data_IF_373125736741
#
_entry.id   IF_373125736741
#
_cell.length_a   1.000
_cell.length_b   1.000
_cell.length_c   1.000
_cell.angle_alpha   90.00
_cell.angle_beta   90.00
_cell.angle_gamma   90.00
#
_symmetry.space_group_name_H-M   'P 1'
#
loop_
_entity.id
_entity.type
_entity.pdbx_description
1 polymer ?
#
# COMPACT_ATOMS: atom_id res chain seq x y z
N UNK A 1 39.41 -38.75 -15.80
CA UNK A 1 37.75 -38.45 -16.92
C UNK A 1 37.69 -37.33 -15.32
N UNK A 2 37.68 -36.14 -15.97
CA UNK A 2 37.46 -35.06 -15.18
C UNK A 2 35.13 -34.83 -15.06
N UNK A 3 34.60 -34.77 -14.41
CA UNK A 3 33.47 -34.87 -14.54
C UNK A 3 33.35 -33.44 -13.72
N UNK A 4 32.69 -32.14 -14.73
CA UNK A 4 32.53 -30.68 -14.76
C UNK A 4 31.26 -31.29 -14.22
N UNK A 5 30.69 -30.58 -12.75
CA UNK A 5 29.78 -30.41 -12.18
C UNK A 5 28.77 -28.82 -12.81
N UNK A 6 27.75 -28.86 -13.70
CA UNK A 6 27.64 -27.42 -13.92
C UNK A 6 26.66 -26.78 -12.64
N UNK A 7 27.18 -25.94 -11.76
CA UNK A 7 25.98 -25.43 -10.93
C UNK A 7 25.14 -24.23 -12.06
N UNK A 8 23.79 -24.58 -12.15
CA UNK A 8 23.18 -23.61 -12.65
C UNK A 8 22.81 -22.92 -11.53
N UNK A 9 22.75 -22.03 -11.47
CA UNK A 9 23.04 -20.59 -10.84
C UNK A 9 21.32 -19.74 -11.33
N UNK A 10 19.73 -20.91 -11.03
CA UNK A 10 18.75 -20.06 -11.44
C UNK A 10 18.96 -18.52 -10.72
N UNK A 11 18.50 -17.59 -12.00
CA UNK A 11 17.91 -16.09 -11.44
C UNK A 11 16.72 -16.38 -9.78
N UNK A 12 17.17 -16.67 -8.76
CA UNK A 12 15.17 -16.23 -8.21
C UNK A 12 14.85 -14.96 -8.51
N UNK A 13 13.79 -15.50 -9.31
CA UNK A 13 12.74 -14.29 -9.39
C UNK A 13 12.18 -13.58 -7.95
N UNK A 14 12.94 -12.27 -7.25
CA UNK A 14 12.05 -11.77 -6.38
C UNK A 14 10.69 -11.80 -6.62
N UNK A 15 10.02 -12.29 -6.05
CA UNK A 15 8.71 -11.56 -6.44
C UNK A 15 8.04 -10.18 -5.96
N UNK A 16 8.15 -9.43 -6.75
CA UNK A 16 7.85 -7.86 -6.19
C UNK A 16 6.41 -8.28 -5.51
N UNK A 17 6.97 -7.94 -4.09
CA UNK A 17 5.95 -7.61 -2.86
C UNK A 17 5.12 -6.27 -3.11
N UNK A 18 3.88 -6.45 -3.99
CA UNK A 18 3.25 -5.68 -4.16
C UNK A 18 2.53 -4.98 -2.70
N UNK A 19 2.30 -3.49 -2.50
CA UNK A 19 1.33 -3.39 -1.55
C UNK A 19 0.22 -2.72 -1.90
N UNK A 20 -0.80 -3.22 -1.05
CA UNK A 20 -1.91 -2.72 -1.08
C UNK A 20 -2.80 -2.43 -0.57
N UNK A 21 -3.19 -0.95 -0.29
CA UNK A 21 -3.76 0.05 0.90
C UNK A 21 -5.07 0.73 1.05
N UNK A 22 -5.25 1.01 1.53
CA UNK A 22 -6.76 1.84 1.68
C UNK A 22 -6.98 3.15 2.50
N UNK A 23 -7.63 4.06 1.95
CA UNK A 23 -7.77 5.01 2.40
C UNK A 23 -9.03 5.28 2.08
N UNK A 24 -10.16 6.77 3.58
CA UNK A 24 -11.47 7.10 2.74
C UNK A 24 -11.09 8.39 1.80
N UNK A 25 -12.20 8.88 1.92
CA UNK A 25 -12.19 10.26 1.04
C UNK A 25 -13.33 11.72 1.81
N UNK A 26 -13.19 12.56 1.25
CA UNK A 26 -13.92 14.16 2.27
C UNK A 26 -13.16 14.39 3.41
N UNK A 27 -11.92 13.81 3.38
CA UNK A 27 -10.45 14.58 4.42
C UNK A 27 -9.63 15.47 3.68
N UNK A 28 -9.95 16.51 3.08
CA UNK A 28 -8.86 17.56 2.52
C UNK A 28 -8.38 18.37 3.89
N UNK A 29 -6.86 18.52 3.39
CA UNK A 29 -6.37 18.61 2.36
C UNK A 29 -5.06 17.50 2.90
N UNK A 30 -5.94 16.37 3.54
CA UNK A 30 -4.77 15.54 3.89
C UNK A 30 -5.56 14.26 2.74
N UNK A 31 -6.09 13.84 2.23
CA UNK A 31 -7.12 12.62 1.73
C UNK A 31 -8.28 12.92 0.93
N UNK A 32 -8.18 12.86 0.09
CA UNK A 32 -9.66 13.13 -1.32
C UNK A 32 -9.48 12.64 -2.87
N UNK A 33 -10.47 11.89 -3.24
CA UNK A 33 -10.43 11.56 -4.30
C UNK A 33 -10.31 12.58 -5.39
N UNK A 34 -10.31 13.84 -5.23
CA UNK A 34 -10.34 15.26 -5.94
C UNK A 34 -9.46 15.82 -6.16
N UNK A 35 -7.89 15.39 -5.30
CA UNK A 35 -7.06 16.42 -5.06
C UNK A 35 -6.08 15.37 -5.85
N UNK A 36 -4.86 16.07 -6.19
CA UNK A 36 -3.88 15.44 -6.78
C UNK A 36 -3.08 14.56 -5.94
N UNK A 37 -2.74 13.46 -6.55
CA UNK A 37 -2.43 12.46 -5.88
C UNK A 37 -3.00 11.80 -4.38
N UNK A 38 -4.81 12.50 -4.89
CA UNK A 38 -5.23 12.18 -3.61
C UNK A 38 -4.35 12.70 -1.84
N UNK A 39 -4.12 13.61 -2.36
CA UNK A 39 -3.73 14.77 -0.98
C UNK A 39 -2.60 14.55 -0.39
N UNK A 40 -2.00 15.29 0.38
CA UNK A 40 -0.81 15.62 0.78
C UNK A 40 -0.62 14.30 1.68
N UNK A 41 -1.48 13.59 2.65
CA UNK A 41 -0.85 12.45 2.85
C UNK A 41 -0.41 11.18 2.33
N UNK A 42 -1.94 10.35 1.18
CA UNK A 42 -1.65 9.73 0.51
C UNK A 42 -0.16 10.36 -0.85
N UNK A 43 0.08 10.98 -0.63
CA UNK A 43 1.38 11.66 -1.51
C UNK A 43 2.74 11.38 -0.61
N UNK A 44 2.53 11.77 0.45
CA UNK A 44 3.92 11.70 1.43
C UNK A 44 3.90 10.26 1.55
N UNK A 45 3.23 8.85 2.09
CA UNK A 45 2.97 7.58 2.21
C UNK A 45 3.09 6.99 0.85
N UNK A 46 2.61 7.11 -0.02
CA UNK A 46 3.52 6.81 -1.65
C UNK A 46 4.98 6.59 -1.64
N UNK A 47 5.35 7.92 -1.66
CA UNK A 47 6.94 8.38 -1.40
C UNK A 47 7.38 7.25 -0.53
N UNK A 48 7.30 7.18 0.44
CA UNK A 48 7.93 6.97 1.90
C UNK A 48 8.13 5.36 1.15
N UNK A 49 7.02 4.62 0.67
CA UNK A 49 6.99 3.11 0.45
C UNK A 49 8.04 3.20 -0.89
N UNK A 50 7.89 4.04 -2.18
CA UNK A 50 8.80 4.19 -2.90
C UNK A 50 10.42 4.02 -2.68
N UNK A 51 10.12 5.12 -1.91
CA UNK A 51 12.13 5.24 -1.19
C UNK A 51 12.18 4.12 -0.50
N UNK A 52 11.30 3.01 0.44
CA UNK A 52 11.73 2.10 0.54
C UNK A 52 12.04 0.62 0.00
N UNK A 53 11.65 0.84 -1.57
CA UNK A 53 11.60 0.06 -2.62
C UNK A 53 10.28 -0.83 -2.34
N UNK A 54 9.61 -0.17 -2.77
CA UNK A 54 8.30 -1.18 -2.45
C UNK A 54 6.98 -0.42 -2.89
N UNK A 55 6.16 -1.48 -3.99
CA UNK A 55 5.47 -0.83 -5.10
C UNK A 55 4.10 -1.04 -4.77
N UNK A 56 3.52 0.39 -4.41
CA UNK A 56 2.09 0.08 -3.97
C UNK A 56 1.25 0.20 -5.34
N UNK A 57 0.30 -0.78 -6.01
CA UNK A 57 -0.46 -0.85 -6.70
C UNK A 57 -1.52 0.01 -7.20
N UNK A 58 -1.79 -0.24 -6.08
CA UNK A 58 -3.07 1.02 -5.91
C UNK A 58 -4.13 0.93 -4.44
N UNK A 59 -4.35 2.61 -3.82
CA UNK A 59 -4.69 2.68 -2.90
C UNK A 59 -6.74 2.62 -2.84
N UNK A 60 -7.01 1.29 -2.29
CA UNK A 60 -8.51 1.47 -2.42
C UNK A 60 -9.06 2.21 -1.74
N UNK A 61 -10.16 3.27 -2.35
CA UNK A 61 -11.06 4.14 -1.36
C UNK A 61 -11.93 3.22 -0.52
N UNK A 62 -12.13 3.26 0.35
CA UNK A 62 -13.58 2.85 1.44
C UNK A 62 -13.79 3.44 2.33
N UNK A 63 -15.05 3.61 2.59
CA UNK A 63 -15.72 4.53 4.02
C UNK A 63 -14.89 3.70 5.16
N UNK A 64 -14.30 4.81 5.96
CA UNK A 64 -12.94 4.72 7.19
C UNK A 64 -12.89 3.99 7.70
N UNK A 65 -14.10 3.36 8.06
CA UNK A 65 -14.53 2.15 9.03
C UNK A 65 -14.15 0.86 8.42
N UNK A 66 -14.61 0.84 7.65
CA UNK A 66 -14.58 -0.50 6.56
C UNK A 66 -12.95 -0.92 5.85
N UNK A 67 -12.32 0.39 5.68
CA UNK A 67 -10.83 0.12 5.11
C UNK A 67 -10.38 0.30 6.04
N UNK A 68 -10.47 0.39 7.66
CA UNK A 68 -9.75 0.17 8.82
C UNK A 68 -10.01 -1.41 9.17
N UNK A 69 -10.67 -1.66 8.82
CA UNK A 69 -10.89 -3.34 9.78
C UNK A 69 -10.63 -4.00 8.36
N UNK A 70 -10.39 -3.98 7.17
CA UNK A 70 -9.97 -4.56 6.42
C UNK A 70 -8.82 -4.95 6.13
N UNK A 71 -8.19 -3.63 6.64
CA UNK A 71 -5.99 -3.81 6.96
C UNK A 71 -6.31 -4.70 8.65
N UNK A 72 -7.13 -4.25 9.49
CA UNK A 72 -6.51 -5.12 10.42
C UNK A 72 -7.22 -6.62 10.32
N UNK A 73 -7.56 -7.16 9.36
CA UNK A 73 -7.92 -8.48 8.90
C UNK A 73 -7.49 -8.61 8.07
N UNK A 74 -5.85 -7.97 7.48
CA UNK A 74 -4.86 -8.47 7.09
C UNK A 74 -5.21 -8.31 5.46
N UNK A 75 -6.48 -7.90 4.99
CA UNK A 75 -6.81 -7.58 3.98
C UNK A 75 -6.17 -6.90 2.79
N UNK A 76 -6.22 -6.01 3.70
CA UNK A 76 -4.82 -4.29 3.06
C UNK A 76 -3.79 -4.88 3.93
N UNK A 77 -2.54 -4.07 3.46
CA UNK A 77 -1.26 -4.36 4.54
C UNK A 77 -1.13 -3.04 5.32
N UNK A 78 -2.03 -1.98 5.06
CA UNK A 78 -2.09 -0.82 5.90
C UNK A 78 -3.70 -0.11 5.22
N UNK A 79 -4.02 0.83 6.53
CA UNK A 79 -4.98 1.97 6.14
C UNK A 79 -4.42 3.01 6.33
N UNK A 80 -4.55 4.17 5.73
CA UNK A 80 -3.47 5.58 5.71
C UNK A 80 -4.56 6.40 6.21
N UNK A 81 -4.51 6.91 7.63
CA UNK A 81 -5.72 8.06 7.86
C UNK A 81 -6.67 7.15 8.87
N UNK A 82 -7.09 7.95 9.37
CA UNK A 82 -8.56 7.53 9.63
C UNK A 82 -9.62 9.11 10.28
N UNK A 83 -10.42 9.55 9.87
CA UNK A 83 -11.21 10.24 10.27
C UNK A 83 -12.00 9.84 11.19
N UNK A 84 -11.56 10.64 12.26
CA UNK A 84 -12.07 10.88 13.88
C UNK A 84 -13.96 10.29 13.05
N UNK A 85 -14.63 11.24 12.69
CA UNK A 85 -16.05 11.63 12.79
C UNK A 85 -16.67 10.21 12.61
N UNK A 86 -15.92 9.57 11.67
CA UNK A 86 -16.64 8.16 10.87
C UNK A 86 -16.68 7.08 11.61
N UNK A 87 -15.65 7.10 12.96
CA UNK A 87 -15.28 6.08 14.10
C UNK A 87 -16.43 5.88 15.02
N UNK A 88 -17.00 7.19 14.86
CA UNK A 88 -17.69 7.49 16.32
C UNK A 88 -19.16 7.21 15.76
N UNK A 89 -19.47 6.83 14.57
CA UNK A 89 -20.61 6.34 13.87
C UNK A 89 -20.84 4.38 13.45
#
# INVERSE_FOLDING_TARGET
MVMILAVFIDPVKADTFTLSLTTGDDYPPFTDRKLAQGGMATTLVLNAFEKSGYFVKEIEWLPWKRGYTLAQRGQYHAALLQNAAEKAG
#
